data_IF_759248144192
#
_entry.id   IF_759248144192
#
_cell.length_a   1.000
_cell.length_b   1.000
_cell.length_c   1.000
_cell.angle_alpha   90.00
_cell.angle_beta   90.00
_cell.angle_gamma   90.00
#
_symmetry.space_group_name_H-M   'P 1'
#
loop_
_entity.id
_entity.type
_entity.pdbx_description
1 polymer ?
#
# COMPACT_ATOMS: atom_id res chain seq x y z
N UNK A 1 4.43 2.59 23.87
CA UNK A 1 3.74 3.99 23.56
C UNK A 1 4.90 4.91 23.08
N UNK A 2 4.42 5.24 21.71
CA UNK A 2 5.55 6.27 21.14
C UNK A 2 5.41 7.60 22.19
N UNK A 3 6.79 8.11 22.50
CA UNK A 3 6.86 9.14 22.80
C UNK A 3 7.06 10.26 21.67
N UNK A 4 6.28 11.34 21.60
CA UNK A 4 6.91 12.21 20.66
C UNK A 4 6.96 13.85 21.88
N UNK A 5 8.43 13.74 20.99
CA UNK A 5 8.89 14.96 22.02
C UNK A 5 8.03 16.46 21.32
N UNK A 6 7.96 16.32 20.19
CA UNK A 6 7.40 17.66 19.53
C UNK A 6 5.63 18.12 20.44
N UNK A 7 5.96 19.40 21.11
CA UNK A 7 4.70 19.54 21.38
C UNK A 7 4.23 20.64 20.60
N UNK A 8 3.01 20.12 19.92
CA UNK A 8 2.07 20.54 19.12
C UNK A 8 1.26 19.90 17.96
N UNK A 9 0.69 19.89 17.21
CA UNK A 9 -0.17 19.08 16.08
C UNK A 9 0.66 18.85 15.01
N UNK A 10 0.56 17.40 14.96
CA UNK A 10 0.90 16.51 13.86
C UNK A 10 -0.01 16.04 13.28
N UNK A 11 0.39 16.59 11.62
CA UNK A 11 -0.94 15.62 10.52
C UNK A 11 0.14 14.96 9.99
N UNK A 12 0.14 13.73 9.92
CA UNK A 12 0.87 12.89 9.39
C UNK A 12 0.23 11.78 8.46
N UNK A 13 0.93 11.41 7.01
CA UNK A 13 -0.09 10.31 6.36
C UNK A 13 0.77 9.24 6.46
N UNK A 14 0.40 7.87 6.54
CA UNK A 14 1.06 6.87 6.33
C UNK A 14 0.46 5.67 5.95
N UNK A 15 1.31 4.60 6.10
CA UNK A 15 0.42 3.31 5.85
C UNK A 15 0.72 2.26 7.32
N UNK A 16 -0.28 1.62 7.14
CA UNK A 16 -0.40 0.64 8.71
C UNK A 16 0.06 -0.70 7.96
N UNK A 17 1.09 -1.69 8.31
CA UNK A 17 1.67 -2.55 7.98
C UNK A 17 2.16 -3.85 9.00
N UNK A 18 1.81 -4.84 8.53
CA UNK A 18 2.80 -6.20 9.68
C UNK A 18 3.65 -6.36 8.69
N UNK A 19 5.03 -6.85 9.37
CA UNK A 19 6.08 -7.42 8.75
C UNK A 19 6.25 -8.59 8.57
N UNK A 20 6.93 -9.34 7.19
CA UNK A 20 6.76 -10.82 7.10
C UNK A 20 7.25 -11.60 8.03
N UNK A 21 8.22 -11.12 9.12
CA UNK A 21 8.86 -11.41 10.19
C UNK A 21 7.73 -11.78 11.43
N UNK A 22 7.14 -10.78 11.24
CA UNK A 22 6.07 -10.98 12.58
C UNK A 22 5.08 -11.36 12.22
N UNK A 23 4.69 -11.45 11.00
CA UNK A 23 3.18 -12.26 10.67
C UNK A 23 3.52 -13.91 10.37
N UNK A 24 5.11 -14.27 9.72
CA UNK A 24 5.28 -15.55 10.16
C UNK A 24 5.07 -16.07 11.69
N UNK A 25 5.66 -15.48 12.62
CA UNK A 25 5.43 -16.06 14.10
C UNK A 25 4.49 -15.87 14.31
N UNK A 26 3.05 -14.96 14.50
CA UNK A 26 1.99 -14.92 14.11
C UNK A 26 1.37 -16.29 13.97
N UNK A 27 1.41 -16.14 12.69
CA UNK A 27 0.90 -17.73 12.13
C UNK A 27 1.34 -19.13 13.05
N UNK A 28 2.64 -19.13 13.59
CA UNK A 28 3.42 -20.36 14.28
C UNK A 28 2.86 -20.29 15.34
N UNK A 29 2.64 -19.32 15.96
CA UNK A 29 1.45 -19.16 17.35
C UNK A 29 0.44 -19.88 17.14
N UNK A 30 -0.56 -20.24 16.03
CA UNK A 30 -1.92 -20.81 15.94
C UNK A 30 -1.83 -22.03 15.46
N UNK A 31 -2.64 -22.74 16.63
CA UNK A 31 -3.06 -24.65 16.82
C UNK A 31 -3.27 -25.25 15.96
N UNK A 32 -3.76 -24.10 14.77
CA UNK A 32 -4.00 -25.28 13.63
C UNK A 32 -3.88 -24.88 12.13
N UNK A 33 -3.79 -25.31 11.32
CA UNK A 33 -3.05 -25.05 9.94
C UNK A 33 -4.45 -24.43 9.31
N UNK A 34 -5.49 -24.37 9.68
CA UNK A 34 -6.74 -24.10 8.75
C UNK A 34 -6.95 -22.28 9.25
N UNK A 35 -6.39 -22.61 10.53
CA UNK A 35 -6.72 -20.89 11.28
C UNK A 35 -5.50 -20.11 10.67
N UNK A 36 -4.13 -20.48 9.99
CA UNK A 36 -3.03 -19.48 9.51
C UNK A 36 -3.75 -18.43 9.10
N UNK A 37 -3.49 -17.22 8.89
CA UNK A 37 -3.56 -16.00 7.91
C UNK A 37 -2.50 -15.96 6.60
N UNK A 38 -3.41 -15.91 5.33
CA UNK A 38 -2.63 -16.03 4.56
C UNK A 38 -1.84 -14.90 3.90
N UNK A 39 -2.12 -13.83 4.16
CA UNK A 39 -1.54 -12.70 3.70
C UNK A 39 -1.51 -11.73 4.57
N UNK A 40 -0.56 -10.78 5.14
CA UNK A 40 0.01 -9.81 6.15
C UNK A 40 -1.15 -8.41 5.70
N UNK A 41 -1.09 -8.14 4.74
CA UNK A 41 -2.06 -6.51 3.98
C UNK A 41 -3.62 -7.07 5.01
N UNK A 42 -3.55 -8.25 4.45
CA UNK A 42 -5.38 -8.47 4.68
C UNK A 42 -5.44 -8.40 6.39
N UNK A 43 -4.17 -9.37 7.16
CA UNK A 43 -4.47 -9.65 8.51
C UNK A 43 -3.86 -8.05 8.73
N UNK A 44 -3.56 -7.07 8.60
CA UNK A 44 -3.02 -5.74 8.92
C UNK A 44 -4.73 -5.07 8.97
N UNK A 45 -5.22 -4.88 7.70
CA UNK A 45 -6.57 -4.41 7.47
C UNK A 45 -7.58 -4.78 8.60
N UNK A 46 -7.39 -6.28 8.84
CA UNK A 46 -8.62 -7.01 9.13
C UNK A 46 -7.73 -6.71 11.15
N UNK A 47 -6.93 -6.12 11.39
CA UNK A 47 -6.86 -5.74 12.70
C UNK A 47 -7.03 -4.31 13.14
N UNK A 48 -6.50 -3.75 12.26
CA UNK A 48 -7.11 -2.25 12.25
C UNK A 48 -8.81 -1.97 12.50
N UNK A 49 -9.09 -3.07 12.16
CA UNK A 49 -11.19 -2.73 12.23
C UNK A 49 -11.02 -2.99 13.36
N UNK A 50 -10.17 -4.03 14.84
CA UNK A 50 -10.83 -4.13 15.89
C UNK A 50 -11.40 -3.60 16.53
N UNK A 51 -11.90 -3.79 17.70
CA UNK A 51 -12.73 -2.60 18.46
C UNK A 51 -11.70 -2.78 19.48
N UNK A 52 -10.47 -3.42 20.18
CA UNK A 52 -10.06 -3.91 21.35
C UNK A 52 -8.56 -3.40 20.89
N UNK A 53 -7.82 -2.06 20.74
CA UNK A 53 -6.52 -1.87 20.36
C UNK A 53 -5.47 -2.88 20.58
N UNK A 54 -5.67 -3.74 21.89
CA UNK A 54 -4.97 -5.09 22.80
C UNK A 54 -4.14 -6.01 21.36
N UNK A 55 -5.63 -6.24 20.31
CA UNK A 55 -5.60 -7.16 19.19
C UNK A 55 -4.12 -6.38 17.95
N UNK A 56 -4.39 -5.05 17.70
CA UNK A 56 -3.60 -4.32 17.42
C UNK A 56 -2.13 -4.48 17.59
N UNK A 57 -1.98 -4.35 18.90
CA UNK A 57 -0.78 -4.32 19.22
C UNK A 57 -0.38 -5.87 19.49
N UNK A 58 -0.86 -6.32 20.33
CA UNK A 58 -0.52 -7.77 19.97
C UNK A 58 0.10 -8.23 18.56
N UNK A 59 -0.92 -8.13 17.25
CA UNK A 59 0.02 -8.30 16.25
C UNK A 59 0.73 -7.65 15.23
N UNK A 60 1.45 -7.02 15.72
CA UNK A 60 2.45 -6.11 15.72
C UNK A 60 2.65 -5.11 14.69
N UNK A 61 1.07 -4.73 14.67
CA UNK A 61 0.64 -3.44 13.53
C UNK A 61 1.89 -2.20 13.76
N UNK A 62 2.71 -1.95 12.40
CA UNK A 62 3.51 -0.71 12.48
C UNK A 62 2.75 0.34 11.64
N UNK A 63 2.67 1.38 12.12
CA UNK A 63 2.57 2.83 11.63
C UNK A 63 3.82 3.29 10.87
N UNK A 64 3.85 3.28 9.44
CA UNK A 64 4.82 4.01 8.34
C UNK A 64 4.67 5.17 7.86
N UNK A 65 5.20 6.50 8.14
CA UNK A 65 4.67 7.61 7.76
C UNK A 65 5.22 7.78 6.47
N UNK A 66 4.70 8.32 5.75
CA UNK A 66 5.65 8.96 4.33
C UNK A 66 5.21 10.41 3.61
N UNK A 67 4.74 10.80 4.35
CA UNK A 67 4.38 12.40 4.20
C UNK A 67 3.69 12.71 5.66
N UNK A 68 4.74 14.30 5.96
CA UNK A 68 4.09 15.29 6.78
C UNK A 68 3.12 16.30 6.28
N UNK A 69 2.21 15.88 6.76
CA UNK A 69 1.24 17.24 5.76
C UNK A 69 1.12 18.14 6.47
N UNK A 70 1.51 18.67 7.87
CA UNK A 70 1.41 20.04 8.91
C UNK A 70 1.82 19.52 10.34
N UNK A 71 3.17 20.85 10.63
CA UNK A 71 3.52 20.65 11.77
C UNK A 71 3.15 22.31 12.97
N UNK A 72 1.89 22.05 13.43
CA UNK A 72 1.85 23.69 14.01
C UNK A 72 1.78 23.88 15.87
N UNK A 73 1.94 25.03 15.92
CA UNK A 73 2.30 24.60 17.38
C UNK A 73 2.97 24.77 18.23
N UNK A 74 4.65 24.21 17.73
CA UNK A 74 5.14 24.14 18.41
C UNK A 74 6.39 24.75 18.54
N UNK A 75 6.74 25.14 19.63
CA UNK A 75 7.66 26.06 20.14
C UNK A 75 9.96 25.36 20.32
N UNK A 76 10.61 25.72 19.46
CA UNK A 76 10.29 26.40 18.16
C UNK A 76 9.66 25.53 17.03
N UNK A 77 8.46 26.37 15.70
CA UNK A 77 8.30 26.17 14.72
C UNK A 77 9.47 25.32 14.34
N UNK A 78 8.67 24.40 13.22
CA UNK A 78 9.81 23.81 13.12
C UNK A 78 10.41 24.42 11.34
N UNK A 79 11.70 24.33 11.01
CA UNK A 79 11.74 25.01 9.84
C UNK A 79 12.56 23.91 8.77
N UNK A 80 11.53 23.11 7.46
CA UNK A 80 12.36 22.34 6.76
C UNK A 80 13.05 22.89 6.22
N UNK A 81 13.27 23.89 5.51
CA UNK A 81 14.36 24.29 4.60
C UNK A 81 13.75 23.83 3.51
N UNK A 82 12.28 23.99 3.53
CA UNK A 82 12.25 23.45 1.69
C UNK A 82 12.45 22.21 1.57
N UNK A 83 12.73 21.55 1.78
CA UNK A 83 12.80 19.84 1.99
C UNK A 83 12.27 18.61 2.33
N UNK A 84 11.38 17.52 1.81
CA UNK A 84 10.89 16.45 2.15
C UNK A 84 11.61 16.00 2.99
N UNK A 85 13.02 15.62 2.48
CA UNK A 85 14.07 14.87 3.22
C UNK A 85 14.10 15.50 4.78
N UNK A 86 14.10 16.97 4.74
CA UNK A 86 14.35 17.50 6.64
C UNK A 86 12.44 17.01 7.27
N UNK A 87 11.61 16.76 6.02
CA UNK A 87 10.67 16.54 6.89
C UNK A 87 10.65 15.12 7.29
N UNK A 88 10.85 13.98 6.96
CA UNK A 88 11.43 12.74 7.18
C UNK A 88 12.28 12.68 8.27
N UNK A 89 13.40 13.90 8.13
CA UNK A 89 14.03 13.58 9.35
C UNK A 89 13.80 14.14 10.56
N UNK A 90 12.91 14.90 10.39
CA UNK A 90 12.06 15.57 11.63
C UNK A 90 11.33 14.45 12.50
N UNK A 91 10.37 13.71 11.44
CA UNK A 91 9.42 12.56 11.85
C UNK A 91 10.29 11.29 12.34
N UNK A 92 11.08 10.62 11.95
CA UNK A 92 12.52 9.92 13.19
C UNK A 92 12.75 10.68 13.80
N UNK A 93 13.19 12.13 13.94
CA UNK A 93 13.72 12.49 15.08
C UNK A 93 12.51 12.75 16.98
N UNK A 94 11.36 12.75 16.02
CA UNK A 94 9.68 12.44 16.76
C UNK A 94 9.34 10.81 17.19
N UNK A 95 10.57 9.60 16.78
CA UNK A 95 10.65 8.15 17.26
C UNK A 95 9.79 7.49 16.18
N UNK A 96 9.23 8.18 14.82
CA UNK A 96 8.10 7.49 13.67
C UNK A 96 9.11 6.55 12.79
N UNK A 97 9.05 5.41 12.57
CA UNK A 97 9.80 4.66 11.46
C UNK A 97 9.41 5.44 10.53
N UNK A 98 9.99 5.88 10.08
CA UNK A 98 9.18 6.19 8.41
C UNK A 98 9.97 5.56 6.96
N UNK A 99 9.28 5.62 5.95
CA UNK A 99 9.17 4.66 4.57
C UNK A 99 11.00 5.11 4.31
N UNK A 100 11.83 4.04 3.96
CA UNK A 100 13.03 3.69 3.39
C UNK A 100 13.11 4.81 1.88
N UNK A 101 14.08 5.66 2.05
CA UNK A 101 14.42 6.36 1.18
C UNK A 101 15.50 7.09 0.35
N UNK A 102 15.87 7.49 -0.47
CA UNK A 102 16.94 7.61 -1.06
C UNK A 102 16.95 9.42 -1.52
N UNK A 103 17.96 10.15 -1.14
CA UNK A 103 18.07 11.24 -2.22
C UNK A 103 18.97 11.13 -3.27
N UNK A 104 18.48 11.14 -4.60
CA UNK A 104 18.84 11.00 -5.98
C UNK A 104 18.79 12.30 -6.97
N UNK A 105 19.70 12.63 -7.51
CA UNK A 105 19.65 13.03 -8.73
C UNK A 105 19.53 12.54 -10.06
N UNK A 106 18.97 13.50 -11.05
CA UNK A 106 18.45 13.10 -12.35
C UNK A 106 19.27 12.21 -13.23
N UNK A 107 20.36 12.01 -13.16
CA UNK A 107 21.40 11.08 -13.65
C UNK A 107 21.45 9.93 -13.42
N UNK A 108 21.35 9.51 -11.65
CA UNK A 108 21.07 8.61 -10.91
C UNK A 108 19.59 7.90 -10.71
N UNK A 109 19.22 8.63 -11.83
CA UNK A 109 17.33 7.93 -11.58
C UNK A 109 17.21 6.12 -11.49
N UNK A 110 17.68 6.41 -13.00
CA UNK A 110 17.57 4.97 -14.15
C UNK A 110 18.37 3.51 -12.67
N UNK A 111 19.57 4.27 -12.22
CA UNK A 111 20.42 2.91 -11.51
C UNK A 111 19.73 2.72 -9.63
N UNK A 112 18.81 4.34 -9.25
CA UNK A 112 18.49 4.02 -8.12
C UNK A 112 17.06 3.07 -8.12
N UNK A 113 16.35 3.47 -9.54
CA UNK A 113 15.22 2.74 -9.39
C UNK A 113 15.60 1.03 -9.45
N UNK A 114 16.33 0.94 -9.96
CA UNK A 114 17.20 -0.67 -10.31
C UNK A 114 17.38 -1.47 -9.37
N UNK A 115 18.20 -0.26 -8.46
CA UNK A 115 18.64 -0.63 -7.05
C UNK A 115 17.86 -1.06 -5.96
N UNK A 116 16.67 -0.40 -6.06
CA UNK A 116 15.57 -0.40 -5.19
C UNK A 116 14.25 -1.25 -5.83
N UNK A 117 14.47 -1.71 -6.49
CA UNK A 117 13.28 -3.02 -7.25
C UNK A 117 14.08 -4.57 -7.04
N UNK A 118 15.59 -4.42 -6.69
CA UNK A 118 16.24 -5.55 -5.95
C UNK A 118 15.78 -5.68 -4.44
N UNK A 119 16.03 -4.38 -3.56
CA UNK A 119 16.09 -4.17 -2.84
C UNK A 119 14.60 -4.42 -2.05
N UNK A 120 13.77 -4.09 -2.77
CA UNK A 120 12.34 -4.08 -1.95
C UNK A 120 11.93 -5.74 -2.11
N UNK A 121 12.44 -6.80 -2.61
CA UNK A 121 12.19 -8.38 -2.85
C UNK A 121 13.11 -8.99 -1.01
N UNK A 122 13.66 -8.05 -0.71
CA UNK A 122 15.06 -8.03 0.67
C UNK A 122 13.99 -7.70 1.73
N UNK A 123 12.88 -6.72 1.71
CA UNK A 123 12.06 -6.25 2.89
C UNK A 123 11.61 -6.90 3.45
N UNK A 124 11.10 -6.94 4.49
CA UNK A 124 10.17 -7.57 5.69
C UNK A 124 9.08 -7.00 5.87
N UNK A 125 8.55 -6.25 4.94
CA UNK A 125 6.89 -5.89 4.80
C UNK A 125 6.94 -5.93 3.10
N UNK A 126 5.47 -5.69 2.55
CA UNK A 126 4.82 -5.70 1.19
C UNK A 126 5.22 -4.45 0.57
N UNK A 127 5.97 -4.37 -0.65
CA UNK A 127 5.62 -3.26 -1.12
C UNK A 127 5.37 -3.50 -2.53
N UNK A 128 4.43 -2.83 -3.39
CA UNK A 128 4.31 -3.01 -4.30
C UNK A 128 4.54 -1.84 -5.42
N UNK A 129 5.97 -1.04 -4.94
CA UNK A 129 6.59 0.00 -5.90
C UNK A 129 7.07 0.76 -5.26
N UNK A 130 8.07 1.95 -5.83
CA UNK A 130 8.21 2.98 -5.56
C UNK A 130 7.77 4.51 -5.70
N UNK A 131 7.89 5.60 -4.76
CA UNK A 131 7.71 7.21 -5.06
C UNK A 131 8.73 7.41 -5.37
N UNK A 132 8.77 8.57 -6.38
CA UNK A 132 9.82 9.28 -7.02
C UNK A 132 8.67 10.67 -6.33
N UNK A 133 9.47 11.39 -5.64
CA UNK A 133 9.29 12.73 -5.02
C UNK A 133 9.81 13.46 -5.14
N UNK A 134 9.80 14.77 -5.25
CA UNK A 134 10.34 15.88 -5.69
C UNK A 134 10.70 16.67 -4.34
N UNK A 135 11.89 16.72 -3.95
CA UNK A 135 12.27 17.09 -2.53
C UNK A 135 12.16 18.71 -2.45
N UNK A 136 12.18 19.44 -3.34
CA UNK A 136 11.70 20.64 -3.21
C UNK A 136 10.32 21.12 -3.08
N UNK A 137 9.81 21.67 -2.12
CA UNK A 137 8.51 21.59 -1.27
C UNK A 137 7.62 22.34 -2.10
N UNK A 138 8.70 23.80 -2.51
CA UNK A 138 7.96 25.00 -2.95
C UNK A 138 8.33 24.57 -4.66
N UNK A 139 8.96 24.42 -5.00
CA UNK A 139 8.42 23.90 -6.33
C UNK A 139 7.51 22.55 -6.77
N UNK A 140 7.67 21.78 -5.67
CA UNK A 140 6.31 20.61 -5.79
C UNK A 140 5.26 21.07 -5.84
N UNK A 141 4.38 22.13 -4.88
CA UNK A 141 3.86 22.83 -4.71
C UNK A 141 3.33 23.71 -5.79
N UNK A 142 4.39 24.32 -6.86
CA UNK A 142 3.85 24.58 -8.04
C UNK A 142 3.26 24.35 -8.93
N UNK A 143 3.51 22.67 -8.94
CA UNK A 143 3.22 21.78 -10.42
C UNK A 143 1.91 21.36 -10.19
N UNK A 144 1.16 21.79 -9.08
CA UNK A 144 -0.27 21.99 -9.03
C UNK A 144 -0.75 20.34 -8.56
N UNK A 145 -1.85 20.22 -8.51
CA UNK A 145 -2.41 18.75 -8.47
C UNK A 145 -3.22 18.22 -9.85
N UNK A 146 -3.36 17.08 -10.04
CA UNK A 146 -4.28 16.84 -11.43
C UNK A 146 -5.68 16.64 -10.00
N UNK A 147 -6.72 16.00 -11.14
CA UNK A 147 -7.91 15.50 -10.15
C UNK A 147 -7.64 14.90 -8.89
N UNK A 148 -7.04 14.20 -8.85
CA UNK A 148 -6.84 12.93 -7.98
C UNK A 148 -5.73 13.12 -7.00
N UNK A 149 -4.24 13.65 -7.51
CA UNK A 149 -3.19 13.22 -7.26
C UNK A 149 -2.04 14.84 -7.56
N UNK A 150 -1.00 14.99 -6.22
CA UNK A 150 -0.14 16.11 -6.55
C UNK A 150 1.01 15.68 -8.21
N UNK A 151 0.94 16.91 -8.28
CA UNK A 151 2.21 15.97 -9.90
C UNK A 151 3.33 16.56 -9.44
N UNK A 152 3.69 16.46 -8.09
CA UNK A 152 4.91 16.71 -7.53
C UNK A 152 5.85 15.17 -7.04
N UNK A 153 4.98 13.98 -7.65
CA UNK A 153 5.23 12.67 -7.49
C UNK A 153 4.97 11.89 -7.92
N UNK A 154 5.71 10.51 -8.72
CA UNK A 154 5.63 9.56 -9.49
C UNK A 154 5.54 8.79 -8.88
N UNK A 155 4.23 7.60 -8.80
CA UNK A 155 4.36 5.94 -8.45
C UNK A 155 4.88 5.28 -9.58
N UNK A 156 6.09 4.60 -9.33
CA UNK A 156 6.48 3.20 -10.18
C UNK A 156 6.30 2.06 -9.47
N UNK A 157 5.10 1.29 -9.96
CA UNK A 157 5.06 0.07 -9.59
C UNK A 157 5.87 -0.86 -10.29
N UNK A 158 6.04 -2.03 -9.62
CA UNK A 158 6.54 -3.04 -10.66
C UNK A 158 5.24 -4.19 -11.02
N UNK A 159 5.89 -4.95 -11.84
CA UNK A 159 4.80 -5.83 -12.84
C UNK A 159 4.17 -6.56 -11.78
N UNK A 160 2.30 -6.69 -12.06
CA UNK A 160 1.77 -7.32 -10.91
C UNK A 160 1.92 -8.85 -11.31
N UNK A 161 1.80 -9.83 -10.26
CA UNK A 161 1.83 -11.05 -10.92
C UNK A 161 0.51 -11.57 -12.17
N UNK A 162 0.11 -11.87 -12.53
CA UNK A 162 -0.05 -12.45 -13.73
C UNK A 162 -0.36 -14.24 -13.97
N UNK A 163 -1.26 -14.47 -13.87
CA UNK A 163 -1.79 -15.99 -13.63
C UNK A 163 -2.45 -16.47 -14.41
N UNK A 164 -2.26 -17.41 -15.50
CA UNK A 164 -3.39 -18.10 -16.35
C UNK A 164 -4.58 -18.81 -15.85
N UNK A 165 -5.66 -18.35 -16.10
CA UNK A 165 -6.61 -19.13 -15.46
C UNK A 165 -7.80 -19.94 -16.97
N UNK A 166 -9.20 -20.22 -16.16
CA UNK A 166 -9.77 -20.18 -17.78
C UNK A 166 -11.22 -19.75 -17.37
N UNK A 167 -11.70 -19.02 -17.82
CA UNK A 167 -13.44 -18.53 -17.72
C UNK A 167 -14.87 -19.71 -17.77
N UNK A 168 -15.08 -19.79 -16.54
CA UNK A 168 -16.29 -20.89 -16.63
C UNK A 168 -17.70 -20.26 -16.15
N UNK A 169 -18.00 -19.17 -15.70
CA UNK A 169 -19.08 -18.60 -16.02
C UNK A 169 -19.17 -17.26 -15.65
N UNK A 170 -19.90 -16.45 -16.00
CA UNK A 170 -20.58 -15.35 -15.64
C UNK A 170 -21.49 -14.96 -14.57
N UNK A 171 -21.56 -14.55 -13.34
CA UNK A 171 -22.42 -14.73 -12.56
C UNK A 171 -22.97 -13.53 -12.46
N UNK A 172 -24.45 -13.00 -12.24
CA UNK A 172 -25.06 -11.67 -12.51
C UNK A 172 -25.81 -11.71 -11.37
N UNK A 173 -24.79 -10.80 -10.37
CA UNK A 173 -25.86 -10.48 -9.33
C UNK A 173 -26.07 -8.77 -8.85
N UNK A 174 -27.60 -8.72 -8.56
CA UNK A 174 -27.90 -7.43 -8.04
C UNK A 174 -27.48 -7.07 -7.10
N UNK A 175 -26.84 -5.66 -7.35
CA UNK A 175 -26.20 -4.86 -6.05
C UNK A 175 -27.30 -4.09 -4.66
N UNK A 176 -26.97 -3.28 -4.34
CA UNK A 176 -27.80 -2.91 -3.31
C UNK A 176 -28.63 -1.44 -3.70
N UNK A 177 -27.81 -1.03 -4.77
CA UNK A 177 -28.63 -0.21 -5.55
C UNK A 177 -29.69 -0.52 -6.61
N UNK A 178 -29.29 -1.81 -6.75
CA UNK A 178 -30.37 -2.39 -8.01
C UNK A 178 -29.69 -2.73 -8.96
N UNK A 179 -28.09 -1.96 -9.39
CA UNK A 179 -27.13 -2.47 -10.58
C UNK A 179 -26.99 -3.87 -10.45
N UNK A 180 -27.15 -4.36 -11.75
CA UNK A 180 -26.66 -5.93 -12.17
C UNK A 180 -24.95 -5.59 -12.49
N UNK A 181 -24.08 -6.20 -11.36
CA UNK A 181 -22.97 -6.38 -11.49
C UNK A 181 -22.63 -7.59 -12.09
N UNK A 182 -21.70 -8.33 -13.13
CA UNK A 182 -21.21 -9.12 -13.85
C UNK A 182 -20.17 -9.71 -12.73
N UNK A 183 -20.02 -10.74 -12.79
CA UNK A 183 -18.66 -11.02 -12.28
C UNK A 183 -18.50 -13.00 -12.59
N UNK A 184 -17.05 -12.71 -13.00
CA UNK A 184 -16.35 -13.87 -14.01
C UNK A 184 -16.06 -14.73 -12.58
N UNK A 185 -15.92 -16.20 -12.99
CA UNK A 185 -15.95 -17.23 -11.96
C UNK A 185 -15.18 -17.82 -12.86
N UNK A 186 -14.18 -18.53 -12.86
CA UNK A 186 -12.81 -18.95 -13.27
C UNK A 186 -12.06 -19.88 -12.17
N UNK A 187 -11.26 -20.89 -13.06
CA UNK A 187 -10.68 -21.73 -12.37
C UNK A 187 -9.65 -21.28 -11.08
N UNK A 188 -10.11 -21.95 -10.01
CA UNK A 188 -8.75 -21.11 -8.60
C UNK A 188 -7.26 -20.80 -9.05
N UNK A 189 -6.95 -19.74 -9.09
CA UNK A 189 -5.61 -19.40 -9.03
C UNK A 189 -4.80 -19.15 -7.89
N UNK A 190 -3.77 -19.25 -7.66
CA UNK A 190 -2.91 -18.53 -6.42
C UNK A 190 -1.97 -17.27 -6.85
N UNK A 191 -2.44 -16.66 -6.43
CA UNK A 191 -2.03 -14.69 -6.33
C UNK A 191 -1.65 -14.25 -5.37
N UNK A 192 -0.86 -13.61 -4.95
CA UNK A 192 -0.02 -13.15 -3.83
C UNK A 192 -0.21 -14.25 -2.55
N UNK A 193 -0.58 -15.14 -2.44
CA UNK A 193 -0.55 -16.52 -1.20
C UNK A 193 -1.94 -16.52 -1.06
N UNK A 194 -3.08 -15.61 -1.84
CA UNK A 194 -4.15 -16.12 -2.30
C UNK A 194 -5.04 -16.78 -3.15
N UNK A 195 -5.78 -17.76 -2.99
CA UNK A 195 -6.47 -18.63 -3.81
C UNK A 195 -7.59 -17.78 -4.48
N UNK A 196 -7.69 -17.12 -6.02
CA UNK A 196 -8.59 -16.31 -6.01
C UNK A 196 -9.58 -17.04 -7.58
N UNK A 197 -10.50 -17.29 -7.13
CA UNK A 197 -11.64 -17.96 -8.25
C UNK A 197 -12.85 -16.59 -8.73
N UNK A 198 -12.77 -15.56 -8.67
CA UNK A 198 -13.79 -14.83 -8.56
C UNK A 198 -13.45 -13.00 -9.04
N UNK A 199 -13.55 -12.74 -9.95
CA UNK A 199 -13.29 -11.20 -10.30
C UNK A 199 -14.37 -10.38 -10.78
N UNK A 200 -14.21 -8.92 -10.43
CA UNK A 200 -15.60 -8.15 -10.86
C UNK A 200 -15.34 -8.22 -12.71
N UNK A 201 -16.09 -7.95 -13.30
CA UNK A 201 -16.34 -7.85 -14.48
C UNK A 201 -16.81 -6.06 -14.70
N UNK A 202 -16.59 -5.55 -13.59
CA UNK A 202 -17.52 -4.23 -13.07
C UNK A 202 -19.16 -3.68 -14.43
N UNK A 203 -19.16 -4.27 -15.56
CA UNK A 203 -20.00 -3.76 -16.18
C UNK A 203 -20.44 -4.49 -17.53
N UNK A 204 -21.38 -4.62 -18.62
CA UNK A 204 -21.41 -5.40 -19.52
C UNK A 204 -20.69 -4.74 -20.76
N UNK A 205 -20.41 -3.69 -20.66
CA UNK A 205 -19.51 -3.01 -22.04
C UNK A 205 -18.15 -3.60 -21.87
N UNK A 206 -17.66 -3.85 -20.08
CA UNK A 206 -16.36 -4.33 -20.57
C UNK A 206 -16.44 -5.88 -20.90
N UNK A 207 -17.43 -6.65 -20.87
CA UNK A 207 -17.42 -7.76 -21.10
C UNK A 207 -17.33 -7.81 -22.69
N UNK A 208 -18.11 -6.66 -23.33
CA UNK A 208 -18.44 -7.18 -24.80
C UNK A 208 -16.93 -6.36 -25.63
N UNK A 209 -16.37 -5.35 -24.78
CA UNK A 209 -15.04 -4.75 -25.11
C UNK A 209 -13.68 -5.59 -25.40
N UNK A 210 -13.84 -6.57 -24.66
CA UNK A 210 -12.76 -7.63 -24.20
C UNK A 210 -13.22 -8.86 -24.93
N UNK A 211 -14.45 -9.39 -25.79
CA UNK A 211 -15.12 -10.38 -26.26
C UNK A 211 -14.90 -11.35 -25.46
N UNK A 212 -15.35 -11.21 -24.22
CA UNK A 212 -15.27 -12.66 -23.23
C UNK A 212 -16.08 -14.04 -23.45
N UNK A 213 -15.86 -14.71 -23.36
CA UNK A 213 -16.45 -15.65 -23.62
C UNK A 213 -16.58 -17.21 -22.81
N UNK A 214 -17.63 -17.74 -22.32
CA UNK A 214 -17.05 -18.76 -21.06
C UNK A 214 -16.28 -20.07 -22.16
N UNK A 215 -14.74 -20.54 -21.28
CA UNK A 215 -13.90 -21.70 -21.97
C UNK A 215 -12.94 -20.33 -22.39
N UNK A 216 -12.81 -19.11 -22.42
CA UNK A 216 -11.28 -18.19 -22.81
C UNK A 216 -10.61 -18.14 -21.59
N UNK A 217 -9.21 -18.32 -21.85
CA UNK A 217 -8.11 -17.65 -21.39
C UNK A 217 -8.14 -16.78 -20.52
N UNK A 218 -7.86 -16.23 -19.69
CA UNK A 218 -7.93 -14.99 -18.74
C UNK A 218 -6.71 -14.94 -18.19
N UNK A 219 -6.19 -13.76 -18.05
CA UNK A 219 -5.28 -13.28 -17.04
C UNK A 219 -5.37 -12.31 -16.15
#
# INVERSE_FOLDING_TARGET
PLQIPFQGRLVIRGEALIRYSDFEKINEELPEEGAKYKNPRNLCSGSVRQLDPKITWERKVQFCPFTLVSAEGGSPTPDFHNSHEEEFLFLEAQGFSVVGRRIVRRGELKEAVAAFSKQVRENDFPSDGLVLLMDDIAYGKSLGTTAKFPRNALAFKWEDEEEKTTLREVEWSPSRTGLINPVAIFDPVELEGTIVSRASLHNLSYIEDLALGIGDTVT
#
